data_IF_295252468471
#
_entry.id   IF_295252468471
#
_cell.length_a   1.000
_cell.length_b   1.000
_cell.length_c   1.000
_cell.angle_alpha   90.00
_cell.angle_beta   90.00
_cell.angle_gamma   90.00
#
_symmetry.space_group_name_H-M   'P 1'
#
loop_
_entity.id
_entity.type
_entity.pdbx_description
1 polymer ?
#
# COMPACT_ATOMS: atom_id res chain seq x y z
N UNK A 1 -57.67 -34.10 16.84
CA UNK A 1 -56.98 -33.59 15.95
C UNK A 1 -55.51 -32.88 16.90
N UNK A 2 -53.91 -33.50 16.92
CA UNK A 2 -53.44 -33.14 17.37
C UNK A 2 -52.72 -31.99 16.38
N UNK A 3 -51.82 -30.51 16.90
CA UNK A 3 -51.37 -30.15 16.61
C UNK A 3 -50.10 -30.11 16.25
N UNK A 4 -49.33 -30.75 14.92
CA UNK A 4 -48.05 -30.39 14.94
C UNK A 4 -47.46 -28.99 15.08
N UNK A 5 -46.55 -28.92 16.09
CA UNK A 5 -45.64 -27.66 16.01
C UNK A 5 -45.12 -27.83 15.08
N UNK A 6 -44.16 -27.25 14.22
CA UNK A 6 -43.31 -27.26 13.10
C UNK A 6 -42.21 -26.52 14.23
N UNK A 7 -40.89 -26.87 14.84
CA UNK A 7 -39.76 -25.97 15.19
C UNK A 7 -39.19 -25.33 13.78
N UNK A 8 -39.16 -24.22 13.32
CA UNK A 8 -38.38 -24.05 12.58
C UNK A 8 -37.02 -23.60 13.38
N UNK A 9 -35.75 -24.25 12.48
CA UNK A 9 -34.41 -23.95 13.43
C UNK A 9 -33.76 -22.70 12.21
N UNK A 10 -33.69 -21.74 12.40
CA UNK A 10 -33.40 -20.62 12.04
C UNK A 10 -31.73 -20.57 12.32
N UNK A 11 -30.98 -21.18 11.35
CA UNK A 11 -29.47 -21.03 11.48
C UNK A 11 -29.31 -19.91 11.17
N UNK A 12 -28.83 -18.86 12.17
CA UNK A 12 -28.08 -17.61 11.89
C UNK A 12 -26.49 -17.04 11.66
N UNK A 13 -26.14 -17.35 10.22
CA UNK A 13 -24.65 -17.46 9.79
C UNK A 13 -24.25 -16.23 9.70
N UNK A 14 -23.81 -15.90 11.19
CA UNK A 14 -22.76 -14.97 11.47
C UNK A 14 -22.04 -14.88 10.63
N UNK A 15 -21.52 -13.62 9.28
CA UNK A 15 -20.62 -13.24 8.60
C UNK A 15 -19.90 -12.38 9.74
N UNK A 16 -18.93 -13.06 10.18
CA UNK A 16 -17.42 -12.42 11.04
C UNK A 16 -17.21 -11.67 9.39
N UNK A 17 -17.24 -10.18 8.98
CA UNK A 17 -16.57 -9.61 8.09
C UNK A 17 -15.20 -9.51 9.03
N UNK A 18 -14.31 -10.07 8.77
CA UNK A 18 -12.99 -9.63 9.20
C UNK A 18 -12.36 -9.07 7.97
N UNK A 19 -12.03 -7.90 8.35
CA UNK A 19 -11.24 -6.88 7.96
C UNK A 19 -10.52 -7.37 6.42
N UNK A 20 -10.96 -7.73 5.44
CA UNK A 20 -9.93 -7.91 4.00
C UNK A 20 -8.70 -7.67 4.11
N UNK A 21 -7.55 -8.30 4.83
CA UNK A 21 -6.44 -6.97 5.00
C UNK A 21 -5.87 -8.10 3.34
N UNK A 22 -6.47 -7.29 2.08
CA UNK A 22 -5.76 -7.57 1.02
C UNK A 22 -4.67 -6.59 0.67
N UNK A 23 -3.98 -6.60 -0.92
CA UNK A 23 -2.89 -6.11 -0.59
C UNK A 23 -3.44 -4.75 -1.44
N UNK A 24 -3.44 -3.25 -1.19
CA UNK A 24 -4.25 -2.19 -2.55
C UNK A 24 -3.65 -2.14 -3.59
N UNK A 25 -2.06 -2.92 -4.72
CA UNK A 25 -1.87 -3.35 -5.57
C UNK A 25 -2.15 -4.85 -5.39
N UNK A 26 -3.09 -5.52 -6.63
CA UNK A 26 -3.32 -7.07 -6.86
C UNK A 26 -1.55 -7.38 -7.39
N UNK A 27 -0.67 -8.74 -6.02
CA UNK A 27 0.43 -9.14 -6.84
C UNK A 27 1.45 -8.49 -6.33
N UNK A 28 1.11 -7.02 -5.71
CA UNK A 28 2.07 -6.70 -5.02
C UNK A 28 2.94 -7.91 -3.89
N UNK A 29 4.56 -8.44 -4.38
CA UNK A 29 4.99 -9.22 -3.54
C UNK A 29 6.01 -8.20 -1.97
N UNK A 30 5.27 -6.89 -1.78
CA UNK A 30 6.12 -6.23 -1.21
C UNK A 30 5.04 -6.66 -0.01
N UNK A 31 4.30 -7.50 0.06
CA UNK A 31 2.84 -7.42 0.91
C UNK A 31 2.29 -8.89 1.10
N UNK A 32 2.88 -9.83 2.31
CA UNK A 32 2.58 -11.06 2.51
C UNK A 32 1.08 -10.93 3.22
N UNK A 33 0.11 -11.78 2.86
CA UNK A 33 -0.55 -11.57 4.36
C UNK A 33 -0.45 -13.32 4.87
N UNK A 34 -0.33 -13.44 5.89
CA UNK A 34 -0.08 -14.97 5.95
C UNK A 34 -1.55 -15.16 6.43
N UNK A 35 -1.30 -17.11 6.94
CA UNK A 35 -2.78 -17.70 7.31
C UNK A 35 -3.65 -17.39 8.74
N UNK A 36 -2.51 -16.62 9.28
CA UNK A 36 -2.95 -16.14 10.60
C UNK A 36 -3.67 -14.88 10.20
N UNK A 37 -3.60 -14.35 9.19
CA UNK A 37 -4.62 -12.65 8.88
C UNK A 37 -3.25 -11.41 9.03
N UNK A 38 -1.73 -11.91 9.59
CA UNK A 38 -1.26 -11.16 10.24
C UNK A 38 -0.37 -10.91 8.30
N UNK A 39 0.20 -9.55 8.81
CA UNK A 39 0.54 -9.22 7.41
C UNK A 39 2.28 -8.62 7.53
N UNK A 40 2.90 -9.39 6.79
CA UNK A 40 4.56 -8.75 6.46
C UNK A 40 4.90 -7.92 5.27
N UNK A 41 5.33 -6.51 5.59
CA UNK A 41 5.43 -6.00 4.09
C UNK A 41 6.69 -5.83 4.44
N UNK A 42 7.18 -5.58 3.48
CA UNK A 42 8.90 -4.30 3.20
C UNK A 42 8.71 -4.04 2.20
N UNK A 43 9.29 -3.01 2.71
CA UNK A 43 9.99 -1.68 1.63
C UNK A 43 11.00 -1.32 0.61
N UNK A 44 10.88 -0.39 0.07
CA UNK A 44 12.31 -0.29 -0.91
C UNK A 44 13.92 -0.16 -0.10
N UNK A 45 14.81 -0.98 -0.39
CA UNK A 45 15.70 -0.92 0.81
C UNK A 45 16.49 0.38 0.33
N UNK A 46 16.95 0.87 1.40
CA UNK A 46 17.91 2.92 0.69
C UNK A 46 19.31 2.20 0.04
N UNK A 47 19.42 2.72 -0.64
CA UNK A 47 20.75 2.73 -1.57
C UNK A 47 21.50 3.10 -1.02
N UNK A 48 22.75 2.29 -1.36
CA UNK A 48 23.97 2.23 -0.73
C UNK A 48 25.07 3.74 -0.94
N UNK A 49 24.19 4.56 -1.99
CA UNK A 49 24.68 5.78 -2.09
C UNK A 49 24.09 6.71 -1.11
N UNK A 50 24.84 7.99 -0.53
CA UNK A 50 24.44 9.07 0.05
C UNK A 50 23.34 9.57 -0.52
N UNK A 51 22.03 9.36 0.19
CA UNK A 51 20.78 10.57 -0.11
C UNK A 51 20.67 11.83 0.74
N UNK A 52 20.28 12.63 -0.20
CA UNK A 52 20.04 13.94 0.37
C UNK A 52 19.02 13.69 1.78
N UNK A 53 18.70 15.01 2.54
CA UNK A 53 18.42 14.69 3.70
C UNK A 53 16.94 14.51 3.16
N UNK A 54 15.60 13.53 4.39
CA UNK A 54 14.42 13.28 3.42
C UNK A 54 13.67 13.97 3.74
N UNK A 55 12.82 14.37 3.00
CA UNK A 55 12.09 15.69 2.54
C UNK A 55 10.29 15.30 3.27
N UNK A 56 10.04 15.86 4.27
CA UNK A 56 8.85 15.68 5.19
C UNK A 56 7.86 15.77 4.58
N UNK A 57 6.69 14.71 4.92
CA UNK A 57 5.94 14.65 4.46
C UNK A 57 4.43 15.66 4.94
N UNK A 58 5.48 16.30 6.09
CA UNK A 58 4.04 17.67 6.41
C UNK A 58 5.03 18.82 5.93
N UNK A 59 6.02 18.66 5.26
CA UNK A 59 6.13 20.16 4.48
C UNK A 59 5.51 20.09 3.10
N UNK A 60 4.75 21.16 2.70
CA UNK A 60 4.10 21.21 1.37
C UNK A 60 4.83 20.96 0.56
N UNK A 61 6.37 22.07 0.32
CA UNK A 61 7.35 22.27 -0.53
C UNK A 61 7.64 20.72 -0.91
N UNK A 62 7.48 19.88 0.02
CA UNK A 62 8.21 18.58 -0.33
C UNK A 62 7.17 17.89 -1.60
N UNK A 63 5.97 17.93 -1.15
CA UNK A 63 4.97 17.38 -2.08
C UNK A 63 4.53 17.54 -3.40
N UNK A 64 5.15 18.40 -3.93
CA UNK A 64 4.38 18.59 -5.50
C UNK A 64 4.91 17.70 -6.62
N UNK A 65 6.17 16.95 -6.65
CA UNK A 65 6.36 15.86 -6.79
C UNK A 65 5.40 14.70 -7.19
N UNK A 66 4.33 14.71 -6.45
CA UNK A 66 3.35 13.46 -6.24
C UNK A 66 3.65 12.54 -5.18
N UNK A 67 2.65 11.85 -4.75
CA UNK A 67 2.55 11.02 -3.65
C UNK A 67 3.15 9.90 -4.56
N UNK A 68 4.05 8.61 -3.05
CA UNK A 68 4.32 8.11 -3.21
C UNK A 68 3.82 6.91 -2.42
N UNK A 69 2.48 5.99 -3.03
CA UNK A 69 2.20 5.25 -2.40
C UNK A 69 3.10 3.77 -2.04
N UNK A 70 2.87 3.47 -1.07
CA UNK A 70 4.21 2.83 -0.08
C UNK A 70 3.11 1.81 0.62
N UNK A 71 2.95 0.61 0.86
CA UNK A 71 2.34 0.12 1.51
C UNK A 71 3.33 -0.61 2.84
N UNK A 72 3.20 -0.04 3.76
CA UNK A 72 3.60 -0.20 5.22
C UNK A 72 3.23 -0.96 6.14
N UNK A 73 4.17 -1.77 7.60
CA UNK A 73 2.91 -2.07 8.31
C UNK A 73 1.87 -1.78 8.75
N UNK A 74 1.44 -0.49 8.55
CA UNK A 74 0.51 0.30 9.63
C UNK A 74 -0.77 0.83 8.24
N UNK A 75 -0.55 0.33 6.95
CA UNK A 75 -1.32 -0.15 6.23
C UNK A 75 -0.28 0.82 4.63
N UNK A 76 -1.34 1.46 3.70
CA UNK A 76 -1.12 2.27 2.78
C UNK A 76 -0.94 3.41 3.19
N UNK A 77 0.42 4.08 2.73
CA UNK A 77 0.94 5.44 3.37
C UNK A 77 1.35 6.42 2.18
N UNK A 78 1.01 7.49 1.86
CA UNK A 78 1.73 8.82 0.83
C UNK A 78 3.00 8.92 1.51
N UNK A 79 4.02 8.87 0.84
CA UNK A 79 5.31 8.76 0.58
C UNK A 79 5.88 10.04 -0.13
N UNK A 80 6.70 11.16 0.44
CA UNK A 80 7.56 11.89 -0.45
C UNK A 80 8.79 11.40 -1.24
N UNK A 81 8.76 10.08 -0.96
CA UNK A 81 9.85 9.31 -1.15
C UNK A 81 9.37 7.55 -1.33
N UNK A 82 10.44 6.96 -2.33
CA UNK A 82 9.89 5.22 -2.37
C UNK A 82 10.57 4.58 -1.02
N UNK A 83 11.34 4.83 -0.24
CA UNK A 83 11.99 4.14 0.93
C UNK A 83 11.63 4.08 1.98
N UNK A 84 10.46 5.06 2.17
CA UNK A 84 9.51 5.30 3.20
C UNK A 84 10.73 5.82 4.46
N UNK A 85 11.09 6.18 4.61
CA UNK A 85 12.46 6.80 5.97
C UNK A 85 11.00 7.31 6.42
N UNK A 86 11.57 7.71 8.01
CA UNK A 86 10.77 8.10 8.78
C UNK A 86 10.70 8.90 8.59
N UNK A 87 9.59 9.82 8.74
CA UNK A 87 8.94 11.38 8.22
C UNK A 87 8.54 11.51 7.30
N UNK A 88 8.93 10.78 6.11
CA UNK A 88 8.72 11.49 4.61
C UNK A 88 7.53 10.71 4.12
N UNK A 89 6.51 9.79 5.59
CA UNK A 89 5.15 9.72 4.67
C UNK A 89 4.17 9.41 6.15
N UNK A 90 2.97 9.57 5.09
CA UNK A 90 2.05 10.00 6.21
C UNK A 90 0.83 8.96 5.75
N UNK A 91 -0.34 9.01 6.89
CA UNK A 91 -1.89 8.24 6.52
C UNK A 91 -2.09 8.51 5.36
N UNK A 92 -2.17 7.19 4.35
CA UNK A 92 -2.86 7.82 3.09
C UNK A 92 -4.40 8.32 2.96
N UNK A 93 -4.35 9.37 2.17
CA UNK A 93 -5.79 9.63 1.62
C UNK A 93 -6.46 9.26 0.39
N UNK A 94 -5.53 8.11 0.08
CA UNK A 94 -6.23 7.98 -1.25
C UNK A 94 -8.08 6.84 -0.87
N UNK A 95 -8.38 6.75 -1.64
CA UNK A 95 -10.31 6.65 -1.79
C UNK A 95 -10.75 8.19 -1.05
N UNK A 96 -10.04 9.20 -0.46
CA UNK A 96 -10.76 10.41 0.42
C UNK A 96 -10.70 11.27 -0.82
N UNK A 97 -9.24 11.97 -1.11
CA UNK A 97 -8.80 12.53 -2.10
C UNK A 97 -8.54 12.33 -3.76
N UNK A 98 -8.62 13.07 -3.85
CA UNK A 98 -8.22 12.96 -6.04
C UNK A 98 -7.04 13.89 -6.05
N UNK A 99 -6.07 13.11 -6.13
CA UNK A 99 -4.28 13.63 -6.53
C UNK A 99 -4.07 12.31 -7.21
N UNK A 100 -2.59 13.01 -8.17
CA UNK A 100 -1.66 12.52 -8.37
C UNK A 100 -0.96 11.57 -7.60
N UNK A 101 -0.72 10.23 -7.89
CA UNK A 101 -0.05 9.07 -7.07
C UNK A 101 0.46 8.34 -7.59
N UNK A 102 1.44 8.00 -7.27
CA UNK A 102 2.47 6.86 -7.97
C UNK A 102 2.64 5.02 -6.86
N UNK A 103 2.57 4.14 -8.12
CA UNK A 103 2.56 2.99 -6.73
C UNK A 103 3.90 2.22 -7.10
N UNK A 104 3.89 2.15 -5.60
CA UNK A 104 5.57 1.60 -5.22
C UNK A 104 5.18 -0.09 -4.80
N UNK A 105 5.55 -0.91 -5.72
CA UNK A 105 4.99 -2.24 -5.72
C UNK A 105 6.78 -3.10 -5.98
N UNK A 106 6.40 -4.62 -5.36
CA UNK A 106 7.51 -5.63 -5.73
C UNK A 106 6.94 -6.73 -6.61
N UNK A 107 7.54 -6.89 -7.66
CA UNK A 107 6.95 -7.18 -8.46
C UNK A 107 8.29 -7.82 -9.28
N UNK A 108 8.09 -9.87 -9.59
CA UNK A 108 9.15 -10.46 -9.72
C UNK A 108 10.45 -10.28 -9.14
N UNK A 109 10.30 -10.16 -7.93
CA UNK A 109 11.64 -9.31 -7.09
C UNK A 109 12.48 -8.03 -7.13
N UNK A 110 11.96 -7.23 -8.37
CA UNK A 110 12.25 -5.99 -8.39
C UNK A 110 11.23 -5.01 -8.16
N UNK A 111 11.67 -3.86 -7.43
CA UNK A 111 10.59 -2.57 -7.46
C UNK A 111 10.30 -1.71 -8.25
N UNK A 112 9.00 -1.51 -8.69
CA UNK A 112 8.58 -1.02 -9.59
C UNK A 112 7.60 0.08 -9.27
N UNK A 113 8.01 1.42 -10.27
CA UNK A 113 6.91 2.57 -9.85
C UNK A 113 5.45 2.62 -10.83
N UNK A 114 4.45 2.28 -10.69
CA UNK A 114 3.49 2.31 -11.21
C UNK A 114 2.49 3.45 -11.35
N UNK A 115 1.46 4.10 -12.64
CA UNK A 115 1.13 5.11 -13.00
C UNK A 115 -0.55 4.82 -12.11
N UNK A 116 -0.77 3.15 -11.85
CA UNK A 116 -2.34 3.15 -11.40
C UNK A 116 -1.68 1.93 -10.36
N UNK A 117 -3.14 1.56 -9.42
CA UNK A 117 -3.05 0.41 -8.10
C UNK A 117 -3.24 -0.81 -8.82
N UNK A 118 -2.41 -0.97 -10.06
CA UNK A 118 -2.09 -1.89 -11.15
C UNK A 118 -1.00 -2.76 -11.54
N UNK A 119 -0.76 -4.02 -11.59
CA UNK A 119 0.56 -4.09 -11.90
C UNK A 119 0.60 -4.06 -13.96
N UNK A 120 -0.75 -4.42 -14.24
CA UNK A 120 -0.76 -4.55 -15.72
C UNK A 120 -0.49 -2.47 -16.54
N UNK A 121 -0.59 -2.13 -15.31
CA UNK A 121 -0.50 -0.59 -15.70
C UNK A 121 0.98 -0.17 -15.97
N UNK A 122 0.99 1.43 -16.45
CA UNK A 122 2.79 1.46 -16.94
C UNK A 122 3.53 1.77 -15.68
N UNK A 123 4.19 0.65 -15.67
CA UNK A 123 5.49 0.26 -14.66
C UNK A 123 6.55 0.42 -15.16
N UNK A 124 7.44 1.12 -14.26
CA UNK A 124 8.91 0.98 -14.61
C UNK A 124 10.02 0.80 -13.42
N UNK A 125 10.72 0.57 -14.06
CA UNK A 125 11.71 -0.07 -12.10
C UNK A 125 12.08 1.12 -11.79
N UNK A 126 12.51 1.11 -10.63
CA UNK A 126 12.84 2.32 -9.50
C UNK A 126 13.99 2.61 -9.84
N UNK A 127 15.16 1.27 -10.21
CA UNK A 127 16.13 0.91 -10.56
C UNK A 127 17.11 2.08 -11.87
N UNK A 128 15.77 2.11 -12.47
CA UNK A 128 15.97 2.83 -14.28
C UNK A 128 15.58 4.46 -13.84
N UNK A 129 14.84 4.81 -12.44
CA UNK A 129 14.59 6.23 -12.14
C UNK A 129 15.87 7.13 -11.74
N UNK A 130 16.64 7.88 -12.12
CA UNK A 130 17.39 8.70 -11.47
C UNK A 130 16.98 9.17 -9.88
N UNK A 131 17.38 9.07 -9.57
CA UNK A 131 17.05 9.12 -7.99
C UNK A 131 17.19 10.71 -7.72
N UNK A 132 15.89 11.05 -7.74
CA UNK A 132 15.22 12.39 -7.68
C UNK A 132 16.26 13.08 -7.03
N UNK A 133 17.39 13.97 -7.08
CA UNK A 133 17.71 14.51 -6.31
C UNK A 133 17.36 15.93 -6.13
N UNK A 134 16.26 16.03 -5.44
CA UNK A 134 15.38 17.36 -4.97
C UNK A 134 16.41 18.39 -5.11
N UNK A 135 16.60 19.31 -5.31
CA UNK A 135 17.53 20.74 -5.93
C UNK A 135 17.12 21.49 -4.90
#
# INVERSE_FOLDING_TARGET
MKPLTYLINSLALALAAGAANAQYVKGNEAVVVLPDGTRRVETPPLPTATLAAPCSATNPACTSGGWRMVETSDGLNECTEIYARQGTCRASTFGKEKRPRLWIVKHKGTWMQCSLPDLSSKCVSVKALPFTVVQ
#
